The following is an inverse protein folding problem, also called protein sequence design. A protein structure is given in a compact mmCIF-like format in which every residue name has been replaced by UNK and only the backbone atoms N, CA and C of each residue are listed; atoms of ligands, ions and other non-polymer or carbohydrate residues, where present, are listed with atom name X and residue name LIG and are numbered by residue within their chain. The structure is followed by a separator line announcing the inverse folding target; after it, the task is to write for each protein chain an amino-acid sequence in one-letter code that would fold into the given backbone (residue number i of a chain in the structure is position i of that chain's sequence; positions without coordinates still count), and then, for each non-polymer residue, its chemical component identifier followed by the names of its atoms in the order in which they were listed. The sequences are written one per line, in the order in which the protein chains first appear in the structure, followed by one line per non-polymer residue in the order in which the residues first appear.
data_IF_673001350352
#
_entry.id   IF_673001350352
#
_cell.length_a   1.000
_cell.length_b   1.000
_cell.length_c   1.000
_cell.angle_alpha   90.00
_cell.angle_beta   90.00
_cell.angle_gamma   90.00
#
_symmetry.space_group_name_H-M   'P 1'
#
loop_
_entity.id
_entity.type
_entity.pdbx_description
1 polymer ?
#
# COMPACT_ATOMS: atom_id res chain seq x y z
N UNK A 1 20.35 14.70 7.86
CA UNK A 1 19.25 14.69 6.80
C UNK A 1 21.02 15.04 5.40
N UNK A 2 20.15 14.42 4.28
CA UNK A 2 21.24 14.57 3.09
C UNK A 2 20.95 15.31 2.09
N UNK A 3 21.63 16.43 1.52
CA UNK A 3 21.05 17.68 0.71
C UNK A 3 20.08 17.14 -0.56
N UNK A 4 20.14 15.96 -0.89
CA UNK A 4 19.11 15.51 -1.97
C UNK A 4 17.15 15.61 -1.57
N UNK A 5 17.36 15.08 0.07
CA UNK A 5 16.36 15.04 0.96
C UNK A 5 15.48 16.07 1.01
N UNK A 6 16.01 17.93 1.25
CA UNK A 6 15.72 18.51 1.16
C UNK A 6 15.51 19.46 -0.18
N UNK A 7 15.81 18.89 -1.44
CA UNK A 7 15.41 18.86 -2.83
C UNK A 7 14.27 18.68 -2.80
N UNK A 8 14.32 17.41 -2.45
CA UNK A 8 12.82 16.53 -2.93
C UNK A 8 11.64 16.85 -2.36
N UNK A 9 11.95 17.38 -1.18
CA UNK A 9 10.78 17.69 -0.02
C UNK A 9 10.11 19.41 -0.74
N UNK A 10 10.83 19.88 -1.26
CA UNK A 10 10.65 21.12 -2.01
C UNK A 10 9.89 21.10 -2.99
N UNK A 11 10.57 20.16 -4.05
CA UNK A 11 9.58 19.63 -5.16
C UNK A 11 8.56 19.38 -5.27
N UNK A 12 8.27 18.55 -4.51
CA UNK A 12 7.06 18.07 -3.91
C UNK A 12 5.27 19.55 -3.54
N UNK A 13 5.99 20.04 -2.68
CA UNK A 13 5.58 20.93 -1.89
C UNK A 13 5.48 22.35 -2.80
N UNK A 14 6.24 22.63 -4.15
CA UNK A 14 5.96 23.40 -5.15
C UNK A 14 5.40 23.12 -6.10
N UNK A 15 5.16 21.53 -6.28
CA UNK A 15 3.66 21.10 -6.86
C UNK A 15 2.64 21.36 -6.85
N UNK A 16 2.26 20.95 -5.52
CA UNK A 16 1.24 21.14 -4.47
C UNK A 16 0.74 22.27 -4.62
N UNK A 17 1.45 23.93 -4.27
CA UNK A 17 0.99 24.72 -4.41
C UNK A 17 0.40 25.04 -5.88
N UNK A 18 1.22 24.74 -6.74
CA UNK A 18 1.08 25.07 -8.29
C UNK A 18 -0.33 24.33 -8.49
N UNK A 19 -0.88 23.08 -8.45
CA UNK A 19 -2.23 22.71 -8.33
C UNK A 19 -3.00 22.91 -7.52
N UNK A 20 -2.83 23.18 -6.57
CA UNK A 20 -4.01 24.12 -6.23
C UNK A 20 -4.23 25.66 -6.16
N UNK A 21 -3.29 26.12 -6.77
CA UNK A 21 -3.67 27.40 -7.71
C UNK A 21 -4.68 27.32 -8.65
N UNK A 22 -4.13 26.09 -9.92
CA UNK A 22 -4.86 25.64 -11.13
C UNK A 22 -6.44 25.33 -10.61
N UNK A 23 -6.39 24.79 -9.26
CA UNK A 23 -7.29 24.59 -8.55
C UNK A 23 -8.90 25.64 -8.38
N UNK A 24 -8.11 26.87 -8.32
CA UNK A 24 -8.50 27.84 -7.33
C UNK A 24 -8.52 29.24 -8.69
N UNK A 25 -8.04 28.89 -9.67
CA UNK A 25 -8.31 29.73 -11.40
C UNK A 25 -9.50 29.14 -11.94
N UNK A 26 -10.35 30.27 -11.75
CA UNK A 26 -11.22 30.23 -12.75
C UNK A 26 -10.83 29.74 -13.91
N UNK A 27 -11.75 28.97 -15.21
CA UNK A 27 -11.56 28.66 -16.60
C UNK A 27 -12.28 29.46 -17.51
N UNK A 28 -11.70 30.55 -18.69
CA UNK A 28 -12.06 31.57 -19.52
C UNK A 28 -10.85 31.49 -20.24
N UNK A 29 -11.51 32.39 -21.50
CA UNK A 29 -10.46 32.62 -22.32
C UNK A 29 -9.37 33.89 -22.06
N UNK A 30 -9.80 34.48 -20.75
CA UNK A 30 -8.32 35.11 -20.33
C UNK A 30 -7.30 34.46 -19.09
N UNK A 31 -7.89 33.48 -18.88
CA UNK A 31 -7.13 32.71 -17.66
C UNK A 31 -6.44 31.65 -18.45
N UNK A 32 -6.58 31.29 -19.86
CA UNK A 32 -7.09 29.58 -20.29
C UNK A 32 -4.82 29.82 -20.47
N UNK A 33 -4.34 30.65 -21.41
CA UNK A 33 -3.20 31.08 -21.40
C UNK A 33 -2.19 30.78 -19.80
N UNK A 34 -2.63 31.22 -18.97
CA UNK A 34 -2.13 31.53 -17.50
C UNK A 34 -2.35 29.76 -17.17
N UNK A 35 -3.21 29.41 -17.11
CA UNK A 35 -3.54 27.94 -16.25
C UNK A 35 -3.14 26.86 -17.49
N UNK A 36 -2.71 27.01 -19.05
CA UNK A 36 -1.40 26.14 -19.57
C UNK A 36 -0.39 26.52 -19.51
N UNK A 37 0.40 27.40 -18.70
CA UNK A 37 1.37 27.65 -18.31
C UNK A 37 1.95 26.96 -16.87
N UNK A 38 1.06 27.32 -15.94
CA UNK A 38 1.02 26.37 -14.57
C UNK A 38 0.90 24.73 -14.91
N UNK A 39 0.03 24.47 -16.03
CA UNK A 39 0.23 22.93 -15.96
C UNK A 39 1.35 22.58 -16.96
N UNK A 40 1.71 23.14 -17.69
CA UNK A 40 3.44 22.96 -18.60
C UNK A 40 4.56 23.04 -17.10
N UNK A 41 4.34 23.87 -16.42
CA UNK A 41 5.38 23.95 -15.43
C UNK A 41 5.24 22.69 -14.32
N UNK A 42 3.67 22.23 -13.97
CA UNK A 42 3.60 21.33 -13.08
C UNK A 42 4.09 19.74 -14.13
N UNK A 43 4.12 20.12 -15.18
CA UNK A 43 4.59 18.74 -16.04
C UNK A 43 5.91 18.70 -15.87
N UNK A 44 6.59 19.77 -16.29
CA UNK A 44 8.15 20.01 -16.41
C UNK A 44 8.92 19.68 -14.41
N UNK A 45 7.95 19.87 -13.67
CA UNK A 45 8.22 19.67 -12.28
C UNK A 45 7.99 17.95 -11.57
N UNK A 46 7.22 17.66 -12.52
CA UNK A 46 6.94 16.35 -11.85
C UNK A 46 7.66 15.34 -12.87
N UNK A 47 8.44 15.66 -14.15
CA UNK A 47 9.18 15.03 -14.72
C UNK A 47 10.81 15.23 -14.10
N UNK A 48 11.00 16.47 -13.18
CA UNK A 48 12.27 16.74 -12.48
C UNK A 48 12.27 15.55 -10.96
N UNK A 49 11.17 15.93 -10.78
CA UNK A 49 10.64 14.73 -9.67
C UNK A 49 10.89 13.59 -9.56
N UNK A 50 10.83 12.76 -11.02
CA UNK A 50 10.58 11.16 -11.86
C UNK A 50 12.45 11.07 -11.37
N UNK A 51 12.78 12.51 -12.39
CA UNK A 51 14.65 12.42 -12.75
C UNK A 51 15.15 12.15 -11.34
N UNK A 52 15.18 12.72 -10.06
CA UNK A 52 15.63 12.79 -9.00
C UNK A 52 15.62 11.69 -8.71
N UNK A 53 13.71 10.77 -8.76
CA UNK A 53 14.15 9.59 -8.38
C UNK A 53 15.31 8.08 -9.35
N UNK A 54 14.92 8.92 -10.27
CA UNK A 54 15.60 7.82 -11.22
C UNK A 54 17.36 7.83 -10.64
N UNK A 55 18.09 9.12 -10.46
CA UNK A 55 19.00 9.74 -10.37
C UNK A 55 19.88 8.78 -8.99
N UNK A 56 18.71 9.10 -8.00
CA UNK A 56 19.21 8.17 -6.59
C UNK A 56 19.02 6.80 -6.54
N UNK A 57 19.49 6.09 -7.90
CA UNK A 57 18.95 4.32 -7.88
C UNK A 57 18.06 3.58 -7.85
N UNK A 58 16.75 3.97 -8.70
CA UNK A 58 16.07 3.16 -8.07
C UNK A 58 14.84 2.88 -6.91
N UNK A 59 14.81 3.94 -6.75
CA UNK A 59 14.62 4.08 -5.26
C UNK A 59 12.84 4.33 -5.33
N UNK A 60 12.10 3.21 -6.10
CA UNK A 60 10.87 3.07 -6.10
C UNK A 60 10.31 2.11 -5.58
N UNK A 61 10.63 1.83 -4.45
CA UNK A 61 10.20 0.46 -3.03
C UNK A 61 11.17 -0.08 -2.61
N UNK A 62 11.68 1.20 -1.71
CA UNK A 62 12.29 1.03 -0.22
C UNK A 62 11.23 0.46 0.45
N UNK A 63 10.96 -0.59 0.55
CA UNK A 63 10.60 -1.59 1.16
C UNK A 63 10.99 -1.44 2.89
N UNK A 64 10.25 -1.64 3.84
CA UNK A 64 10.74 -1.44 5.23
C UNK A 64 12.32 -2.55 5.48
N UNK A 65 13.19 -2.83 6.48
CA UNK A 65 14.19 -3.49 6.20
C UNK A 65 13.72 -4.64 7.31
N UNK A 66 13.56 -5.98 7.06
CA UNK A 66 13.37 -6.83 7.98
C UNK A 66 13.82 -6.37 9.66
N UNK A 67 12.78 -6.35 10.39
CA UNK A 67 13.11 -6.70 11.40
C UNK A 67 12.32 -7.52 12.50
N UNK A 68 12.75 -8.09 13.89
CA UNK A 68 12.58 -9.46 14.29
C UNK A 68 12.35 -10.78 13.14
N UNK A 69 12.04 -11.45 13.84
CA UNK A 69 12.13 -13.22 13.45
C UNK A 69 11.53 -13.47 11.86
N UNK A 70 10.45 -12.69 12.05
CA UNK A 70 9.49 -13.13 10.60
C UNK A 70 9.01 -11.86 9.98
N UNK A 71 8.60 -11.84 8.50
CA UNK A 71 7.93 -10.58 8.62
C UNK A 71 6.46 -10.99 7.53
N UNK A 72 5.43 -10.28 7.95
CA UNK A 72 4.17 -10.66 7.59
C UNK A 72 4.01 -9.23 6.36
N UNK A 73 3.01 -9.31 5.52
CA UNK A 73 2.35 -8.71 4.50
C UNK A 73 1.12 -8.53 4.43
N UNK A 74 0.59 -7.63 4.89
CA UNK A 74 -0.78 -7.86 4.42
C UNK A 74 -1.01 -6.86 2.85
N UNK A 75 -2.21 -7.82 2.02
CA UNK A 75 -2.68 -7.37 1.33
C UNK A 75 -4.03 -7.15 0.85
N UNK A 76 -4.55 -6.15 0.57
CA UNK A 76 -6.44 -6.19 0.62
C UNK A 76 -6.56 -5.00 0.29
N UNK A 77 -8.11 -4.97 -0.50
CA UNK A 77 -8.96 -4.09 -0.86
C UNK A 77 -9.02 -3.04 0.24
N UNK A 78 -9.34 -1.29 0.07
CA UNK A 78 -9.43 -0.66 1.08
C UNK A 78 -10.56 -1.14 1.93
N UNK A 79 -10.62 -0.50 3.01
CA UNK A 79 -11.46 -0.83 4.24
C UNK A 79 -12.14 -2.05 4.97
N UNK A 80 -10.98 -3.36 4.19
CA UNK A 80 -11.86 -4.62 4.67
C UNK A 80 -11.09 -4.92 6.02
N UNK A 81 -10.13 -3.77 6.57
CA UNK A 81 -10.01 -4.04 7.94
C UNK A 81 -8.46 -3.99 8.45
N UNK A 82 -7.89 -4.65 7.35
CA UNK A 82 -6.25 -4.34 7.45
C UNK A 82 -5.35 -3.39 8.71
N UNK A 83 -5.70 -2.55 8.50
CA UNK A 83 -5.26 -1.75 9.87
C UNK A 83 -5.68 -1.71 11.47
N UNK A 84 -6.96 -2.33 11.47
CA UNK A 84 -7.75 -2.34 12.43
C UNK A 84 -6.82 -4.26 13.14
N UNK A 85 -6.37 -5.14 12.18
CA UNK A 85 -5.96 -6.22 12.26
C UNK A 85 -4.10 -6.16 12.94
N UNK A 86 -3.49 -4.93 12.49
CA UNK A 86 -2.32 -4.54 12.64
C UNK A 86 -2.38 -3.81 13.86
N UNK A 87 -3.33 -3.21 14.42
CA UNK A 87 -3.78 -2.02 15.61
C UNK A 87 -3.95 -3.27 16.86
N UNK A 88 -4.93 -4.62 16.76
CA UNK A 88 -5.21 -5.24 17.56
C UNK A 88 -3.42 -6.72 17.72
N UNK A 89 -3.08 -7.13 16.81
CA UNK A 89 -1.93 -7.83 17.08
C UNK A 89 -0.56 -7.00 17.37
N UNK A 90 -0.34 -5.56 16.85
CA UNK A 90 0.80 -5.02 17.31
C UNK A 90 0.53 -4.10 18.62
N UNK A 91 -0.87 -4.77 19.70
CA UNK A 91 -1.05 -4.03 20.95
C UNK A 91 -0.82 -2.22 21.00
N UNK A 92 -1.30 -1.87 19.59
CA UNK A 92 -0.92 -0.36 19.51
C UNK A 92 0.59 0.27 19.49
N UNK A 93 1.35 -0.51 19.50
CA UNK A 93 2.99 -0.29 18.92
C UNK A 93 3.40 0.08 17.28
N UNK A 94 2.16 0.58 16.84
CA UNK A 94 2.28 0.71 15.67
C UNK A 94 2.78 2.21 15.27
N UNK A 95 3.98 1.85 15.22
CA UNK A 95 4.64 3.60 14.62
C UNK A 95 4.10 3.78 12.66
N UNK A 96 3.52 4.46 12.92
CA UNK A 96 3.13 5.27 11.38
C UNK A 96 4.28 6.17 11.29
N UNK A 97 5.60 5.12 10.66
CA UNK A 97 6.42 5.89 9.70
C UNK A 97 6.25 6.07 8.40
N UNK A 98 5.85 7.64 7.68
CA UNK A 98 6.12 7.83 6.74
C UNK A 98 7.65 7.69 6.23
N UNK A 99 8.18 6.60 5.31
CA UNK A 99 9.33 6.34 4.85
C UNK A 99 9.99 7.12 3.69
N UNK A 100 10.47 8.26 4.16
CA UNK A 100 11.01 9.67 2.60
C UNK A 100 11.60 8.37 1.82
N UNK A 101 11.13 8.84 0.42
CA UNK A 101 11.43 7.82 -0.80
C UNK A 101 10.47 6.65 -1.16
N UNK A 102 9.12 7.26 -0.33
CA UNK A 102 8.05 5.68 -0.99
C UNK A 102 6.83 6.40 -1.38
N UNK A 103 6.24 6.60 -1.99
CA UNK A 103 4.86 6.98 -2.64
C UNK A 103 4.13 5.96 -2.01
N UNK A 104 3.88 4.56 -1.57
CA UNK A 104 3.55 3.93 -0.86
C UNK A 104 3.69 4.44 0.91
N UNK A 105 2.49 4.65 1.15
CA UNK A 105 2.98 4.47 2.78
C UNK A 105 2.42 3.29 3.18
N UNK A 106 3.80 2.77 3.94
CA UNK A 106 4.00 1.06 4.44
C UNK A 106 3.28 1.98 5.89
N UNK A 107 2.83 0.62 6.43
CA UNK A 107 2.61 1.19 8.05
C UNK A 107 3.14 -0.16 8.42
N UNK A 108 4.61 -0.07 9.21
CA UNK A 108 5.29 -1.62 10.07
C UNK A 108 4.40 -1.64 11.46
N UNK A 109 4.38 -2.48 11.64
CA UNK A 109 3.95 -2.17 13.24
C UNK A 109 4.42 -3.72 13.77
N UNK A 110 4.95 -3.90 15.03
CA UNK A 110 5.85 -5.15 16.01
C UNK A 110 4.92 -6.06 16.85
N UNK A 111 4.18 -7.25 16.04
CA UNK A 111 3.85 -7.87 16.72
C UNK A 111 4.63 -9.23 17.86
N UNK A 112 4.49 -8.81 18.85
CA UNK A 112 5.28 -10.31 20.17
C UNK A 112 4.50 -11.14 20.38
N UNK A 113 4.61 -12.26 19.15
CA UNK A 113 4.32 -13.55 19.53
C UNK A 113 4.97 -14.73 19.69
N UNK A 114 4.86 -15.15 21.94
CA UNK A 114 5.72 -16.22 21.76
C UNK A 114 6.90 -16.05 22.16
N UNK A 115 7.72 -14.58 21.99
CA UNK A 115 8.87 -13.66 22.17
C UNK A 115 9.68 -13.93 21.50
N UNK A 116 8.42 -14.18 20.09
CA UNK A 116 9.47 -13.65 18.48
C UNK A 116 8.50 -12.99 18.08
N UNK A 117 9.21 -11.43 17.84
CA UNK A 117 9.12 -10.26 16.87
C UNK A 117 8.79 -10.44 15.89
N UNK A 118 7.44 -10.03 15.55
CA UNK A 118 7.01 -10.22 13.81
C UNK A 118 6.44 -9.14 13.53
N UNK A 119 7.40 -8.45 12.19
CA UNK A 119 6.94 -7.77 11.61
C UNK A 119 6.15 -7.99 10.69
N UNK A 120 5.13 -6.58 11.22
CA UNK A 120 3.56 -6.76 9.96
C UNK A 120 3.10 -5.45 9.09
N UNK A 121 3.55 -5.73 7.74
CA UNK A 121 3.43 -4.41 6.76
C UNK A 121 2.13 -4.21 6.20
N UNK A 122 1.44 -3.53 6.29
CA UNK A 122 0.36 -2.42 5.83
C UNK A 122 0.88 -2.15 4.23
N UNK A 123 0.79 -3.05 2.85
CA UNK A 123 0.84 -2.27 1.52
C UNK A 123 -0.39 -1.07 1.32
N UNK A 124 -0.73 -0.42 1.16
CA UNK A 124 -2.36 0.24 0.69
C UNK A 124 -1.69 0.35 -0.80
N UNK A 125 -2.70 0.24 -1.95
CA UNK A 125 -2.94 0.60 -2.94
C UNK A 125 -1.97 -1.04 -3.95
N UNK A 126 -1.45 -1.75 -3.15
CA UNK A 126 -0.72 -2.85 -4.19
C UNK A 126 -1.79 -3.43 -5.14
N UNK A 127 -3.26 -3.88 -3.90
CA UNK A 127 -4.66 -4.44 -4.38
C UNK A 127 -5.25 -4.11 -5.65
N UNK A 128 -5.42 -2.78 -5.35
CA UNK A 128 -6.08 -1.87 -6.53
C UNK A 128 -5.74 -1.78 -8.01
N UNK A 129 -3.98 -1.81 -7.71
CA UNK A 129 -2.76 -1.89 -9.09
C UNK A 129 -2.71 -3.44 -9.87
N UNK A 130 -3.04 -3.93 -8.71
CA UNK A 130 -2.98 -5.58 -9.48
C UNK A 130 -4.38 -5.99 -10.07
N UNK A 131 -5.81 -5.95 -9.54
CA UNK A 131 -7.13 -6.20 -9.82
C UNK A 131 -7.00 -4.97 -11.38
N UNK A 132 -6.80 -3.87 -11.44
CA UNK A 132 -6.93 -3.44 -12.44
C UNK A 132 -5.08 -3.45 -13.75
N UNK A 133 -4.51 -4.29 -13.46
CA UNK A 133 -3.69 -4.28 -13.85
C UNK A 133 -2.39 -3.07 -14.67
N UNK A 134 -2.51 -2.40 -13.68
CA UNK A 134 -1.86 -0.86 -13.85
C UNK A 134 -0.48 -0.75 -13.11
N UNK A 135 0.27 -1.51 -14.32
CA UNK A 135 1.85 -1.36 -13.66
C UNK A 135 2.54 -1.61 -12.14
N UNK A 136 1.58 -2.22 -11.67
CA UNK A 136 2.16 -2.35 -9.78
C UNK A 136 2.73 -3.81 -9.77
N UNK A 137 3.35 -4.73 -10.39
CA UNK A 137 3.51 -5.36 -10.43
C UNK A 137 5.40 -5.53 -9.68
N UNK A 138 5.87 -4.65 -10.20
CA UNK A 138 7.33 -4.53 -9.19
C UNK A 138 7.17 -3.95 -7.91
N UNK A 139 5.91 -3.13 -6.99
CA UNK A 139 5.94 -3.27 -5.54
C UNK A 139 5.78 -4.35 -5.24
N UNK A 140 4.32 -5.42 -5.40
CA UNK A 140 4.00 -6.91 -5.21
C UNK A 140 5.24 -7.21 -5.04
N UNK A 141 6.22 -7.60 -6.07
CA UNK A 141 7.62 -8.55 -6.22
C UNK A 141 8.26 -8.26 -4.65
N UNK A 142 9.13 -6.91 -4.53
CA UNK A 142 9.52 -6.51 -3.87
C UNK A 142 9.16 -6.57 -2.10
N UNK A 143 7.55 -6.77 -1.94
CA UNK A 143 6.96 -6.77 -1.06
C UNK A 143 7.25 -8.53 -0.52
N UNK A 144 7.14 -9.13 -2.33
CA UNK A 144 6.86 -10.87 -1.75
C UNK A 144 8.40 -11.13 -1.30
N UNK A 145 9.68 -10.86 -2.43
CA UNK A 145 11.02 -10.51 -1.41
C UNK A 145 11.05 -10.78 -0.07
N UNK A 146 11.00 -9.81 0.44
CA UNK A 146 10.74 -9.70 2.09
C UNK A 146 10.18 -10.35 3.21
N UNK A 147 8.36 -11.03 2.50
CA UNK A 147 7.73 -11.76 2.84
C UNK A 147 8.06 -12.59 3.17
N UNK A 148 7.66 -13.71 4.51
CA UNK A 148 8.15 -14.65 4.82
C UNK A 148 6.49 -15.47 4.75
N UNK A 149 5.50 -14.53 4.80
CA UNK A 149 4.16 -14.71 4.52
C UNK A 149 3.20 -13.49 3.91
N UNK A 150 2.60 -13.65 3.22
CA UNK A 150 1.52 -12.96 2.90
C UNK A 150 0.19 -13.05 3.32
N UNK A 151 -0.45 -11.97 3.66
CA UNK A 151 -2.11 -12.34 4.35
C UNK A 151 -2.87 -11.44 2.97
N UNK A 152 -3.85 -12.09 2.31
CA UNK A 152 -4.56 -11.40 1.11
C UNK A 152 -6.33 -11.53 2.42
N UNK A 153 -6.51 -10.60 2.86
CA UNK A 153 -7.58 -9.84 3.20
C UNK A 153 -8.22 -9.38 2.60
N UNK A 154 -9.49 -9.89 2.39
CA UNK A 154 -10.83 -9.12 1.94
C UNK A 154 -11.95 -9.22 2.48
N UNK A 155 -13.25 -8.18 2.64
CA UNK A 155 -14.36 -9.11 3.33
C UNK A 155 -15.29 -9.37 2.61
N UNK A 156 -16.13 -10.36 3.14
CA UNK A 156 -17.56 -11.12 2.69
C UNK A 156 -17.80 -10.57 1.41
N UNK A 157 -18.56 -9.07 1.06
CA UNK A 157 -18.65 -8.48 -0.19
C UNK A 157 -18.18 -8.43 -1.37
N UNK A 158 -16.80 -8.95 -0.61
CA UNK A 158 -15.04 -8.90 -2.25
C UNK A 158 -14.81 -10.10 -2.08
N UNK A 159 -15.20 -11.54 -1.62
CA UNK A 159 -14.80 -12.58 -1.28
C UNK A 159 -14.62 -13.29 -2.70
N UNK A 160 -14.90 -13.08 -3.88
CA UNK A 160 -15.00 -13.25 -5.24
C UNK A 160 -13.83 -12.59 -6.04
N UNK A 161 -13.39 -12.05 -4.85
CA UNK A 161 -11.82 -11.27 -5.89
C UNK A 161 -10.24 -11.81 -5.17
N UNK A 162 -10.94 -12.56 -4.35
CA UNK A 162 -9.56 -13.41 -4.14
C UNK A 162 -8.89 -14.59 -4.94
N UNK A 163 -9.41 -15.05 -5.69
CA UNK A 163 -9.40 -16.07 -6.97
C UNK A 163 -8.11 -15.50 -8.04
N UNK A 164 -8.94 -13.93 -8.48
CA UNK A 164 -8.35 -13.38 -9.23
C UNK A 164 -6.84 -12.91 -8.85
N UNK A 165 -7.14 -12.40 -7.45
CA UNK A 165 -5.99 -11.37 -6.82
C UNK A 165 -5.33 -12.74 -6.59
N UNK A 166 -4.99 -14.17 -6.43
CA UNK A 166 -4.15 -15.11 -6.09
C UNK A 166 -3.51 -15.33 -7.30
N UNK A 167 -3.99 -15.69 -8.38
CA UNK A 167 -3.74 -15.86 -10.01
C UNK A 167 -2.98 -15.04 -10.28
N UNK A 168 -3.34 -13.50 -9.86
CA UNK A 168 -2.28 -12.64 -10.73
C UNK A 168 -0.88 -12.75 -9.91
N UNK A 169 -1.11 -12.48 -8.41
CA UNK A 169 0.35 -12.34 -7.67
C UNK A 169 1.52 -13.80 -8.19
N UNK A 170 0.66 -15.18 -8.61
CA UNK A 170 1.06 -16.03 -8.80
C UNK A 170 1.85 -15.66 -10.15
N UNK A 171 1.03 -15.01 -11.05
CA UNK A 171 1.84 -14.67 -12.67
C UNK A 171 2.89 -13.91 -12.23
N UNK A 172 2.56 -13.15 -11.63
CA UNK A 172 3.82 -11.91 -11.13
C UNK A 172 5.11 -12.69 -10.82
N UNK A 173 4.79 -13.77 -10.08
CA UNK A 173 6.19 -14.63 -9.73
C UNK A 173 5.89 -14.48 -8.03
N UNK A 174 5.10 -14.34 -7.73
CA UNK A 174 5.24 -14.91 -6.41
C UNK A 174 5.10 -15.75 -5.33
N UNK A 175 6.30 -16.11 -4.73
CA UNK A 175 6.03 -17.64 -4.46
C UNK A 175 6.04 -17.85 -3.20
N UNK A 176 6.09 -16.70 -1.96
CA UNK A 176 5.60 -17.30 -0.53
C UNK A 176 4.36 -17.40 -0.08
N UNK A 177 4.20 -18.09 0.70
CA UNK A 177 3.45 -18.47 1.33
C UNK A 177 1.59 -17.29 1.04
N UNK A 178 0.67 -17.63 1.03
CA UNK A 178 -0.75 -16.94 0.62
C UNK A 178 -1.43 -17.29 1.68
N UNK A 179 -1.98 -16.53 2.65
CA UNK A 179 -2.85 -17.24 3.39
C UNK A 179 -4.24 -16.25 2.94
N UNK A 180 -5.02 -16.71 3.11
CA UNK A 180 -6.17 -16.07 2.49
C UNK A 180 -6.78 -15.51 3.84
N UNK A 181 -7.81 -14.81 3.99
CA UNK A 181 -8.66 -14.31 5.16
C UNK A 181 -9.77 -13.34 4.43
N UNK A 182 -11.15 -13.94 5.14
CA UNK A 182 -12.08 -13.08 4.62
C UNK A 182 -12.50 -12.45 5.77
N UNK A 183 -12.75 -11.31 6.24
CA UNK A 183 -13.18 -10.30 7.25
C UNK A 183 -14.46 -10.10 7.00
N UNK A 184 -15.28 -9.67 8.23
CA UNK A 184 -16.30 -9.19 8.51
C UNK A 184 -17.67 -10.10 8.04
N UNK A 185 -17.43 -11.48 8.44
CA UNK A 185 -18.27 -12.65 8.00
C UNK A 185 -19.64 -12.11 8.87
N UNK A 186 -19.26 -11.46 10.04
CA UNK A 186 -20.85 -11.40 10.80
C UNK A 186 -21.42 -10.45 9.90
N UNK A 187 -21.26 -9.43 9.06
CA UNK A 187 -22.26 -8.87 7.64
C UNK A 187 -22.87 -9.66 6.72
N UNK A 188 -22.74 -11.17 7.01
CA UNK A 188 -23.22 -12.35 6.55
C UNK A 188 -24.17 -13.06 7.23
N UNK A 189 -25.73 -13.50 7.38
CA UNK A 189 -25.82 -14.61 8.23
C UNK A 189 -25.18 -15.66 7.80
N UNK A 190 -25.36 -16.75 8.57
CA UNK A 190 -24.51 -18.41 8.98
C UNK A 190 -24.53 -18.87 7.49
N UNK A 191 -23.65 -18.91 6.89
CA UNK A 191 -23.31 -19.30 6.09
C UNK A 191 -22.14 -20.63 6.08
N UNK A 192 -22.66 -21.55 5.32
CA UNK A 192 -20.94 -22.13 4.91
C UNK A 192 -20.13 -21.80 4.25
N UNK A 193 -18.93 -21.90 5.39
CA UNK A 193 -17.63 -20.79 4.00
C UNK A 193 -16.81 -22.30 4.17
N UNK A 194 -15.75 -22.47 2.89
CA UNK A 194 -15.11 -23.32 2.45
C UNK A 194 -13.83 -23.51 3.62
N UNK A 195 -13.43 -24.59 3.62
CA UNK A 195 -12.07 -24.47 4.63
C UNK A 195 -10.63 -23.48 3.99
N UNK A 196 -10.55 -23.39 3.01
CA UNK A 196 -9.41 -22.82 2.39
C UNK A 196 -9.24 -21.53 3.04
N UNK A 197 -10.18 -21.04 3.81
CA UNK A 197 -10.04 -19.21 4.68
C UNK A 197 -10.17 -19.19 5.84
N UNK A 198 -9.49 -18.63 5.85
CA UNK A 198 -9.27 -18.26 7.67
C UNK A 198 -10.58 -17.13 7.78
N UNK A 199 -11.44 -16.96 8.67
CA UNK A 199 -12.63 -16.40 8.47
C UNK A 199 -12.80 -15.41 9.79
N UNK A 200 -12.74 -14.17 9.83
CA UNK A 200 -12.49 -13.22 11.20
C UNK A 200 -13.91 -12.58 11.03
N UNK A 201 -14.61 -12.71 12.65
CA UNK A 201 -15.50 -11.62 12.88
C UNK A 201 -15.32 -10.80 14.02
N UNK A 202 -15.88 -9.73 13.81
CA UNK A 202 -15.53 -9.10 15.10
C UNK A 202 -16.03 -9.76 16.43
N UNK A 203 -16.34 -10.35 16.56
CA UNK A 203 -16.87 -10.93 18.05
C UNK A 203 -16.53 -12.52 17.90
N UNK A 204 -15.94 -13.39 17.30
CA UNK A 204 -14.87 -14.33 17.41
C UNK A 204 -14.08 -14.91 16.01
N UNK A 205 -12.76 -15.18 16.45
CA UNK A 205 -12.36 -16.18 15.62
C UNK A 205 -13.22 -17.45 14.87
N UNK A 206 -13.76 -17.66 13.90
CA UNK A 206 -14.48 -18.56 13.63
C UNK A 206 -13.66 -19.84 12.74
N UNK A 207 -13.14 -20.99 13.55
CA UNK A 207 -11.92 -21.69 13.15
C UNK A 207 -12.05 -22.34 11.95
#
# INVERSE_FOLDING_TARGET
MKKTDLHQIDLVAKIARLEEEVRKTPYHKGTEHYIGKLRAKIAKLKNQEEQVLKKSGGRFGFMPKKEGEATIVLIGPPSVGKSTLINKLTQAQSRVESWPFTTVKVIPGMWDYQGAKIQILDLPGIVKGAAIGVGRGREILSAARIADLLILMVDIKTRNLVESITKELKEVGVRVPILKVINKVDLFGKTDFSRDFLMISAEKEIG
#
